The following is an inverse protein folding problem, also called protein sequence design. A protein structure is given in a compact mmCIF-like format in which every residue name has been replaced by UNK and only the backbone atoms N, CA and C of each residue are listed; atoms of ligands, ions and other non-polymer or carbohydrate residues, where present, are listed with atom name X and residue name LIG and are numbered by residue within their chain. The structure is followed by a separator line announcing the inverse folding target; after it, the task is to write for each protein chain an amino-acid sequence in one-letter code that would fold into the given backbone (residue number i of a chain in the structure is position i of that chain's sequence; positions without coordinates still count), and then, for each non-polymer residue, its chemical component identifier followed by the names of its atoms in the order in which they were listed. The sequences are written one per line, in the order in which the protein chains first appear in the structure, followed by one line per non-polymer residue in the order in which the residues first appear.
data_IF_612526807379
#
_entry.id   IF_612526807379
#
_cell.length_a   1.000
_cell.length_b   1.000
_cell.length_c   1.000
_cell.angle_alpha   90.00
_cell.angle_beta   90.00
_cell.angle_gamma   90.00
#
_symmetry.space_group_name_H-M   'P 1'
#
loop_
_entity.id
_entity.type
_entity.pdbx_description
1 polymer ?
#
# COMPACT_ATOMS: atom_id res chain seq x y z
N UNK A 1 -12.00 11.19 4.54
CA UNK A 1 -11.87 10.85 2.87
C UNK A 1 -11.05 10.07 2.64
N UNK A 2 -11.24 9.47 1.50
CA UNK A 2 -10.03 8.74 1.02
C UNK A 2 -10.04 8.95 -0.46
N UNK A 3 -9.14 8.75 -0.83
CA UNK A 3 -8.91 8.59 -2.15
C UNK A 3 -7.70 7.99 -2.82
N UNK A 4 -8.05 7.16 -3.88
CA UNK A 4 -6.56 6.76 -4.59
C UNK A 4 -6.03 7.75 -5.53
N UNK A 5 -4.48 7.74 -5.15
CA UNK A 5 -3.59 8.73 -5.70
C UNK A 5 -2.70 7.94 -6.74
N UNK A 6 -1.52 8.98 -7.14
CA UNK A 6 -0.21 8.13 -7.71
C UNK A 6 0.59 7.81 -7.06
N UNK A 7 0.75 7.81 -5.22
CA UNK A 7 1.32 7.26 -4.73
C UNK A 7 0.41 5.95 -3.95
N UNK A 8 -0.18 5.81 -4.29
CA UNK A 8 -1.31 4.53 -4.43
C UNK A 8 -1.22 3.98 -5.40
N UNK A 9 -0.44 4.06 -6.28
CA UNK A 9 -0.57 3.22 -7.64
C UNK A 9 1.08 2.51 -7.25
N UNK A 10 1.76 3.62 -6.96
CA UNK A 10 2.95 2.94 -6.89
C UNK A 10 3.58 1.94 -5.99
N UNK A 11 2.30 1.96 -4.82
CA UNK A 11 1.96 0.70 -3.84
C UNK A 11 1.42 -0.40 -4.25
N UNK A 12 0.61 -0.25 -5.17
CA UNK A 12 -0.36 -1.25 -5.50
C UNK A 12 0.64 -2.03 -7.17
N UNK A 13 1.14 -1.52 -7.60
CA UNK A 13 2.59 -1.95 -8.64
C UNK A 13 3.65 -2.78 -8.01
N UNK A 14 4.12 -2.17 -6.85
CA UNK A 14 5.13 -2.48 -6.20
C UNK A 14 4.25 -4.31 -5.23
N UNK A 15 3.34 -4.29 -4.88
CA UNK A 15 2.70 -5.46 -4.13
C UNK A 15 2.29 -6.61 -5.14
N UNK A 16 2.18 -6.32 -6.91
CA UNK A 16 1.86 -6.90 -7.67
C UNK A 16 2.95 -7.71 -8.04
N UNK A 17 4.29 -6.98 -7.61
CA UNK A 17 5.23 -7.92 -8.40
C UNK A 17 5.83 -9.07 -7.15
N UNK A 18 5.04 -8.89 -5.89
CA UNK A 18 5.08 -9.99 -4.55
C UNK A 18 4.18 -10.61 -4.92
N UNK A 19 3.11 -10.76 -5.30
CA UNK A 19 2.12 -11.67 -5.05
C UNK A 19 1.66 -12.18 -6.78
N UNK A 20 1.64 -13.98 -6.96
CA UNK A 20 1.23 -13.75 -8.36
C UNK A 20 0.09 -14.34 -8.96
N UNK A 21 -0.79 -13.48 -8.48
CA UNK A 21 -2.19 -13.88 -8.44
C UNK A 21 -2.96 -12.64 -8.77
N UNK A 22 -3.94 -12.53 -9.71
CA UNK A 22 -4.71 -11.54 -9.98
C UNK A 22 -5.48 -10.45 -8.99
N UNK A 23 -4.87 -10.60 -7.66
CA UNK A 23 -5.77 -9.91 -6.12
C UNK A 23 -5.92 -8.17 -6.43
N UNK A 24 -6.81 -8.20 -6.27
CA UNK A 24 -7.46 -6.94 -5.97
C UNK A 24 -6.93 -6.30 -5.52
N UNK A 25 -5.90 -5.48 -5.97
CA UNK A 25 -4.87 -4.37 -4.99
C UNK A 25 -5.74 -2.64 -4.46
N UNK A 26 -6.01 -2.65 -3.44
CA UNK A 26 -6.68 -1.33 -3.35
C UNK A 26 -6.12 -0.75 -1.69
N UNK A 27 -5.66 0.07 -2.68
CA UNK A 27 -4.57 1.46 -1.84
C UNK A 27 -5.62 2.71 -2.17
N UNK A 28 -5.72 3.67 -0.81
CA UNK A 28 -6.51 3.96 -0.90
C UNK A 28 -5.77 5.13 0.35
N UNK A 29 -5.79 6.37 0.13
CA UNK A 29 -5.43 7.52 1.04
C UNK A 29 -5.95 8.09 2.01
N UNK A 30 -5.88 8.12 2.90
CA UNK A 30 -6.61 9.07 4.09
C UNK A 30 -6.20 10.28 4.09
N UNK A 31 -7.51 11.04 3.23
CA UNK A 31 -6.91 12.96 3.26
C UNK A 31 -6.47 13.27 4.34
N UNK A 32 -6.63 12.93 5.74
CA UNK A 32 -6.82 13.89 7.04
C UNK A 32 -4.99 13.14 7.67
N UNK A 33 -5.14 12.00 7.42
CA UNK A 33 -3.38 11.81 8.14
C UNK A 33 -2.33 11.67 7.33
N UNK A 34 -3.40 11.47 5.62
CA UNK A 34 -2.00 10.96 4.41
C UNK A 34 -1.40 9.37 3.96
N UNK A 35 -2.11 9.15 5.31
CA UNK A 35 -1.45 7.61 5.52
C UNK A 35 -2.25 6.86 4.40
N UNK A 36 -1.63 5.87 3.30
CA UNK A 36 -1.91 5.27 2.78
C UNK A 36 -2.38 3.66 3.39
N UNK A 37 -4.05 2.68 2.64
CA UNK A 37 -4.13 1.78 3.39
C UNK A 37 -4.05 1.08 1.63
N UNK A 38 -3.16 -0.10 2.03
CA UNK A 38 -2.92 -1.13 1.04
C UNK A 38 -4.45 -2.27 1.29
N UNK A 39 -5.28 -2.58 0.88
CA UNK A 39 -6.12 -3.62 1.07
C UNK A 39 -5.05 -4.65 0.16
N UNK A 40 -4.84 -6.22 0.75
CA UNK A 40 -4.69 -7.44 -0.46
C UNK A 40 -5.12 -8.68 0.26
N UNK A 41 -5.89 -9.31 -0.41
CA UNK A 41 -6.31 -10.92 -0.03
C UNK A 41 -7.12 -10.28 1.44
N UNK A 42 -7.67 -9.34 1.87
CA UNK A 42 -8.58 -8.91 3.34
C UNK A 42 -7.11 -8.89 4.23
N UNK A 43 -6.17 -8.45 4.03
CA UNK A 43 -5.76 -7.91 5.02
C UNK A 43 -5.30 -6.64 4.63
N UNK A 44 -5.46 -5.79 5.40
CA UNK A 44 -5.38 -4.09 5.47
C UNK A 44 -3.60 -3.29 6.16
N UNK A 45 -3.13 -3.39 5.60
CA UNK A 45 -1.81 -2.66 5.41
C UNK A 45 -1.48 -1.36 5.27
N UNK A 46 -1.10 -0.55 6.20
CA UNK A 46 -1.46 0.78 6.53
C UNK A 46 0.27 1.16 6.73
N UNK A 47 0.51 2.15 5.39
CA UNK A 47 2.00 2.59 5.33
C UNK A 47 1.69 4.38 5.61
N UNK A 48 1.94 4.66 6.64
CA UNK A 48 2.09 6.27 7.04
C UNK A 48 2.85 6.97 5.67
N UNK A 49 2.88 8.63 6.03
CA UNK A 49 3.00 9.26 4.89
C UNK A 49 4.81 9.46 4.54
N UNK A 50 5.04 9.21 6.14
CA UNK A 50 6.71 9.12 6.64
C UNK A 50 7.51 8.32 5.85
N UNK A 51 6.48 6.86 6.06
CA UNK A 51 7.56 5.47 5.81
C UNK A 51 6.82 5.53 4.45
N UNK A 52 6.58 6.27 4.05
CA UNK A 52 6.34 6.23 2.23
C UNK A 52 7.47 7.03 1.41
N UNK A 53 7.72 8.06 2.06
CA UNK A 53 8.49 9.47 1.58
C UNK A 53 10.28 8.16 1.87
N UNK A 54 10.20 7.71 3.32
CA UNK A 54 11.71 7.03 3.28
C UNK A 54 12.14 5.88 2.96
N UNK A 55 11.07 5.50 2.06
CA UNK A 55 11.44 4.13 1.59
C UNK A 55 11.08 3.01 2.35
N UNK A 56 10.73 2.78 3.83
CA UNK A 56 10.68 1.88 4.61
C UNK A 56 9.18 1.17 4.08
N UNK A 57 8.25 1.26 3.87
CA UNK A 57 6.91 0.70 3.31
C UNK A 57 7.06 -0.25 2.09
N UNK A 58 8.27 -0.30 1.21
CA UNK A 58 8.12 -1.60 0.98
C UNK A 58 8.96 -2.91 1.70
N UNK A 59 9.76 -2.30 2.84
CA UNK A 59 9.78 -3.91 3.75
C UNK A 59 8.80 -4.35 4.61
N UNK A 60 8.10 -2.98 5.08
CA UNK A 60 6.71 -3.70 5.48
C UNK A 60 6.00 -4.33 4.45
N UNK A 61 5.67 -4.22 3.37
CA UNK A 61 4.79 -4.66 1.91
C UNK A 61 5.75 -5.87 1.96
N UNK A 62 6.70 -6.32 1.98
CA UNK A 62 7.20 -7.68 1.75
C UNK A 62 7.08 -8.63 3.21
N UNK A 63 7.40 -8.18 4.45
CA UNK A 63 7.11 -8.20 5.59
C UNK A 63 5.57 -9.20 5.53
N UNK A 64 4.53 -8.42 5.18
CA UNK A 64 2.90 -9.07 4.86
C UNK A 64 2.87 -9.93 4.18
N UNK A 65 4.05 -10.30 3.06
CA UNK A 65 3.57 -11.41 2.22
C UNK A 65 5.16 -12.70 2.32
N UNK A 66 5.29 -12.52 3.55
CA UNK A 66 6.49 -13.83 3.97
C UNK A 66 5.52 -14.59 5.21
#
# INVERSE_FOLDING_TARGET
MKSHTPECAKIEEFAATLVPIKTYHLCMQDFATKDYTLELQGTAITITQQQFEDGSWQDIIRRAFQ
#
